data_IF_129726484352
#
_entry.id   IF_129726484352
#
_cell.length_a   1.000
_cell.length_b   1.000
_cell.length_c   1.000
_cell.angle_alpha   90.00
_cell.angle_beta   90.00
_cell.angle_gamma   90.00
#
_symmetry.space_group_name_H-M   'P 1'
#
loop_
_entity.id
_entity.type
_entity.pdbx_description
1 polymer ?
#
# COMPACT_ATOMS: atom_id res chain seq x y z
N UNK A 1 -3.62 2.92 -2.21
CA UNK A 1 -3.80 2.72 -3.18
C UNK A 1 -2.10 2.16 -3.95
N UNK A 2 -1.26 3.59 -3.78
CA UNK A 2 0.25 3.58 -4.10
C UNK A 2 1.10 2.35 -3.91
N UNK A 3 0.98 1.38 -2.45
CA UNK A 3 1.06 -0.17 -2.65
C UNK A 3 0.44 -0.78 -3.62
N UNK A 4 -0.75 -0.90 -3.73
CA UNK A 4 -1.63 -2.01 -4.66
C UNK A 4 -0.78 -1.81 -5.84
N UNK A 5 -0.64 -0.33 -7.10
CA UNK A 5 0.05 -0.69 -8.33
C UNK A 5 1.30 -0.62 -8.29
N UNK A 6 2.10 -1.09 -6.91
CA UNK A 6 3.56 -0.85 -7.35
C UNK A 6 4.29 0.15 -7.52
N UNK A 7 3.70 1.28 -6.54
CA UNK A 7 4.01 2.71 -6.45
C UNK A 7 4.98 2.87 -5.52
N UNK A 8 4.72 1.90 -4.60
CA UNK A 8 5.50 1.69 -3.09
C UNK A 8 5.32 0.09 -2.86
N UNK A 9 6.91 0.06 -1.71
CA UNK A 9 6.74 -1.38 -1.54
C UNK A 9 5.64 -1.54 -0.69
N UNK A 10 5.02 -3.07 -0.99
CA UNK A 10 3.62 -3.20 0.41
C UNK A 10 4.26 -3.70 1.43
N UNK A 11 3.69 -2.80 2.60
CA UNK A 11 4.22 -3.44 3.91
C UNK A 11 3.58 -4.92 4.41
N UNK A 12 4.56 -5.51 4.95
CA UNK A 12 4.55 -6.93 6.11
C UNK A 12 3.84 -6.45 7.20
N UNK A 13 3.82 -5.69 7.89
CA UNK A 13 2.98 -5.33 8.72
C UNK A 13 2.72 -3.97 9.20
N UNK A 14 1.20 -4.22 9.13
CA UNK A 14 0.04 -2.71 9.36
C UNK A 14 -0.30 -2.58 10.84
N UNK A 15 -0.20 -1.76 11.22
CA UNK A 15 -1.07 -1.45 12.72
C UNK A 15 -2.41 -0.26 12.43
N UNK A 16 -3.26 -1.35 12.94
CA UNK A 16 -4.53 -0.69 12.52
C UNK A 16 -5.26 0.17 13.55
N UNK A 17 -6.34 0.94 13.70
CA UNK A 17 -7.25 1.22 14.59
C UNK A 17 -7.75 2.68 14.83
N UNK A 18 -6.75 3.50 14.17
CA UNK A 18 -7.58 5.40 13.78
C UNK A 18 -8.24 5.00 12.36
N UNK A 19 -7.54 4.31 11.64
CA UNK A 19 -8.02 4.49 10.24
C UNK A 19 -8.16 6.00 9.48
N UNK A 20 -7.10 6.65 10.04
CA UNK A 20 -7.48 7.81 9.06
C UNK A 20 -6.47 7.59 7.81
N UNK A 21 -7.23 8.27 7.15
CA UNK A 21 -7.17 8.18 5.43
C UNK A 21 -6.12 8.95 4.72
N UNK A 22 -5.19 8.70 3.88
CA UNK A 22 -4.10 8.96 3.50
C UNK A 22 -4.44 9.29 1.90
N UNK A 23 -5.21 10.69 1.69
CA UNK A 23 -5.22 11.03 0.13
C UNK A 23 -4.07 11.05 -0.83
N UNK A 24 -3.23 11.13 0.03
CA UNK A 24 -1.57 10.94 -1.33
C UNK A 24 -1.90 9.98 -1.81
N UNK A 25 -1.24 8.78 -0.75
CA UNK A 25 -1.62 7.54 -1.44
C UNK A 25 -3.00 6.70 -1.57
N UNK A 26 -3.72 7.28 -1.51
CA UNK A 26 -5.31 6.74 -1.50
C UNK A 26 -5.44 5.11 -0.34
N UNK A 27 -5.10 5.26 0.51
CA UNK A 27 -5.01 4.50 1.79
C UNK A 27 -5.46 4.76 2.94
N UNK A 28 -4.56 4.30 4.12
CA UNK A 28 -4.41 4.50 5.30
C UNK A 28 -3.61 5.29 6.04
N UNK A 29 -3.28 5.86 6.76
CA UNK A 29 -2.15 6.17 7.35
C UNK A 29 -1.96 5.24 8.37
N UNK A 30 -0.63 4.30 8.03
CA UNK A 30 -0.10 3.21 8.78
C UNK A 30 1.16 3.61 9.69
N UNK A 31 1.16 3.51 11.12
CA UNK A 31 2.60 3.83 11.65
C UNK A 31 3.35 2.65 11.54
N UNK A 32 5.23 3.17 11.39
CA UNK A 32 5.65 1.88 11.38
C UNK A 32 5.94 0.90 12.81
N UNK A 33 5.41 1.54 13.77
CA UNK A 33 4.95 0.68 15.21
C UNK A 33 3.35 0.95 16.32
N UNK A 34 2.90 0.14 16.88
CA UNK A 34 2.17 -0.02 17.38
C UNK A 34 1.88 1.72 18.54
N UNK A 35 1.00 2.51 18.42
CA UNK A 35 0.49 3.06 19.45
C UNK A 35 -0.80 3.21 20.16
N UNK A 36 -1.38 4.07 20.90
CA UNK A 36 -2.57 4.01 21.53
C UNK A 36 -3.77 4.39 20.73
N UNK A 37 -3.60 4.63 19.72
CA UNK A 37 -4.47 4.87 18.49
C UNK A 37 -4.86 3.88 17.42
N UNK A 38 -3.03 3.34 17.14
CA UNK A 38 -2.74 2.12 16.09
C UNK A 38 -2.72 1.04 16.79
N UNK A 39 -3.25 0.33 17.94
CA UNK A 39 -2.50 -1.07 18.43
C UNK A 39 -2.57 -2.53 17.71
N UNK A 40 -3.66 -2.70 16.48
CA UNK A 40 -3.84 -3.82 16.47
C UNK A 40 -3.31 -3.97 14.93
N UNK A 41 -2.10 -5.12 15.23
CA UNK A 41 -1.00 -5.96 14.10
C UNK A 41 -1.81 -6.93 13.17
N UNK A 42 -1.98 -6.05 12.07
CA UNK A 42 -1.86 -7.26 11.08
C UNK A 42 -1.00 -7.62 10.08
N UNK A 43 -0.65 -8.69 10.26
CA UNK A 43 0.51 -9.81 9.75
C UNK A 43 0.44 -10.56 8.43
N UNK A 44 1.02 -9.74 6.96
CA UNK A 44 1.04 -10.89 5.81
C UNK A 44 1.49 -11.72 5.76
N UNK A 45 2.42 -11.96 6.54
CA UNK A 45 3.58 -13.57 6.57
C UNK A 45 2.30 -14.67 7.57
N UNK A 46 1.41 -14.50 8.35
CA UNK A 46 0.65 -15.63 8.65
C UNK A 46 -0.76 -16.09 7.16
N UNK A 47 -0.38 -17.36 7.48
CA UNK A 47 -1.32 -18.29 6.63
C UNK A 47 -2.64 -17.73 6.15
N UNK A 48 -3.30 -17.15 5.01
CA UNK A 48 -4.35 -16.48 4.64
C UNK A 48 -3.94 -15.42 4.44
N UNK A 49 -2.77 -14.24 4.86
CA UNK A 49 -2.72 -12.80 4.68
C UNK A 49 -2.11 -12.27 3.76
N UNK A 50 -1.09 -13.25 2.95
CA UNK A 50 -0.49 -12.82 2.07
C UNK A 50 -1.07 -11.19 1.35
N UNK A 51 0.08 -10.57 0.68
CA UNK A 51 -0.30 -9.40 0.22
C UNK A 51 0.42 -9.50 -1.35
N UNK A 52 0.87 -10.31 -1.87
CA UNK A 52 1.24 -10.62 -3.31
C UNK A 52 0.00 -11.00 -4.04
N UNK A 53 0.55 -10.52 -5.42
CA UNK A 53 -0.44 -10.58 -6.35
C UNK A 53 -0.65 -9.70 -6.87
N UNK A 54 -1.36 -9.20 -7.77
CA UNK A 54 -1.70 -8.12 -8.59
C UNK A 54 -0.38 -7.32 -9.21
N UNK A 55 0.81 -8.13 -9.24
CA UNK A 55 2.00 -7.83 -9.85
C UNK A 55 2.16 -6.90 -11.80
N UNK A 56 1.10 -7.01 -12.05
CA UNK A 56 1.33 -6.66 -13.44
C UNK A 56 0.54 -5.03 -13.02
N UNK A 57 1.47 -4.01 -14.55
CA UNK A 57 2.07 -4.77 -15.72
C UNK A 57 3.53 -4.79 -15.27
N UNK A 58 4.02 -4.15 -13.72
CA UNK A 58 5.07 -4.27 -13.38
C UNK A 58 5.55 -4.56 -12.04
N UNK A 59 6.27 -5.16 -11.39
CA UNK A 59 6.56 -5.06 -9.95
C UNK A 59 7.51 -4.12 -9.71
N UNK A 60 7.14 -3.75 -8.00
CA UNK A 60 8.14 -3.02 -7.88
C UNK A 60 9.22 -2.74 -8.43
N UNK A 61 10.03 -1.80 -9.11
CA UNK A 61 11.21 -1.51 -9.41
C UNK A 61 11.42 -2.62 -10.54
N UNK A 62 10.82 -3.85 -11.05
CA UNK A 62 11.32 -4.82 -12.15
C UNK A 62 11.35 -3.79 -13.38
N UNK A 63 11.24 -5.12 -13.94
CA UNK A 63 11.39 -4.61 -15.61
C UNK A 63 10.25 -3.97 -16.00
N UNK A 64 10.30 -2.88 -16.86
CA UNK A 64 9.45 -1.61 -17.78
C UNK A 64 8.79 -1.05 -16.32
N UNK A 65 9.18 -1.02 -15.10
CA UNK A 65 8.62 0.07 -14.06
C UNK A 65 8.84 0.85 -14.55
N UNK A 66 7.79 2.07 -14.29
CA UNK A 66 8.02 3.64 -14.65
C UNK A 66 7.20 4.33 -13.47
N UNK A 67 7.78 4.88 -12.59
CA UNK A 67 7.27 5.22 -11.45
C UNK A 67 6.51 7.28 -11.95
N UNK A 68 7.21 7.27 -12.70
CA UNK A 68 5.82 8.68 -13.60
C UNK A 68 4.07 8.13 -14.10
N UNK A 69 4.16 7.05 -14.89
CA UNK A 69 3.21 6.59 -15.09
C UNK A 69 2.36 6.20 -14.33
N UNK A 70 3.23 5.29 -12.82
CA UNK A 70 1.97 4.86 -12.03
C UNK A 70 2.04 6.32 -11.37
N UNK A 71 2.68 7.28 -10.57
CA UNK A 71 1.90 8.29 -10.33
C UNK A 71 0.83 8.94 -10.95
N UNK A 72 0.70 9.15 -12.14
CA UNK A 72 -0.25 10.02 -13.57
C UNK A 72 -1.24 8.77 -12.98
N UNK A 73 -1.43 7.02 -12.93
CA UNK A 73 -2.73 6.39 -13.00
C UNK A 73 -2.89 6.36 -11.51
N UNK A 74 -2.26 7.39 -10.51
CA UNK A 74 -3.07 7.23 -9.20
C UNK A 74 -3.98 8.71 -9.28
N UNK A 75 -3.12 9.41 -9.84
CA UNK A 75 -3.87 10.92 -10.00
C UNK A 75 -5.42 10.06 -10.45
N UNK A 76 -4.91 10.13 -11.62
CA UNK A 76 -5.88 9.48 -12.42
C UNK A 76 -7.14 8.49 -11.72
N UNK A 77 -7.12 7.69 -10.75
CA UNK A 77 -7.50 6.88 -9.82
C UNK A 77 -8.26 7.99 -8.55
N UNK A 78 -7.69 9.22 -8.41
CA UNK A 78 -8.21 9.78 -7.90
C UNK A 78 -9.69 10.62 -7.87
N UNK A 79 -9.80 10.93 -9.37
CA UNK A 79 -10.96 10.58 -10.12
C UNK A 79 -12.23 10.37 -10.36
N UNK A 80 -12.01 8.50 -10.22
CA UNK A 80 -12.80 7.87 -10.27
C UNK A 80 -13.76 7.70 -8.72
#
# INVERSE_FOLDING_TARGET
>A
MAELINLKPRRTVLYRGANLYDPADVGLLIPDKPDVKNYFRYDTQVYGNGNRGHDYPWPYKGKGWNENELKDLLEYLKTL
#
